data_IF_570539248558
#
_entry.id   IF_570539248558
#
_cell.length_a   1.000
_cell.length_b   1.000
_cell.length_c   1.000
_cell.angle_alpha   90.00
_cell.angle_beta   90.00
_cell.angle_gamma   90.00
#
_symmetry.space_group_name_H-M   'P 1'
#
loop_
_entity.id
_entity.type
_entity.pdbx_description
1 polymer ?
#
# COMPACT_ATOMS: atom_id res chain seq x y z
N UNK A 1 -3.36 16.43 -0.25
CA UNK A 1 -2.21 15.23 -0.23
C UNK A 1 -2.40 13.94 -1.03
N UNK A 2 -2.16 14.34 -2.35
CA UNK A 2 -2.56 13.75 -3.30
C UNK A 2 -1.78 12.01 -3.49
N UNK A 3 -0.33 11.88 -3.09
CA UNK A 3 0.37 10.90 -2.49
C UNK A 3 0.38 10.21 -1.14
N UNK A 4 -0.79 10.23 -0.39
CA UNK A 4 -0.90 9.69 1.09
C UNK A 4 -1.97 9.04 1.26
N UNK A 5 -1.84 7.50 1.51
CA UNK A 5 -2.37 6.26 1.39
C UNK A 5 -2.76 6.53 2.90
N UNK A 6 -3.75 6.83 3.66
CA UNK A 6 -4.27 6.70 4.76
C UNK A 6 -4.98 5.11 5.00
N UNK A 7 -4.76 4.14 5.80
CA UNK A 7 -4.87 2.62 6.22
C UNK A 7 -6.20 3.47 7.12
N UNK A 8 -6.98 2.18 7.45
CA UNK A 8 -7.97 2.33 8.19
C UNK A 8 -7.75 1.15 9.27
N UNK A 9 -8.27 1.09 10.51
CA UNK A 9 -7.70 0.29 11.57
C UNK A 9 -9.50 -0.01 11.69
N UNK A 10 -8.97 -1.89 11.94
CA UNK A 10 -10.06 -2.73 11.80
C UNK A 10 -10.03 -3.43 13.25
N UNK A 11 -10.98 -3.78 14.26
CA UNK A 11 -10.62 -4.33 15.77
C UNK A 11 -10.97 -5.88 14.89
N UNK A 12 -11.53 -6.71 13.66
CA UNK A 12 -11.67 -7.74 13.63
C UNK A 12 -11.05 -8.04 12.38
N UNK A 13 -11.14 -9.57 11.89
CA UNK A 13 -10.46 -9.99 10.55
C UNK A 13 -10.02 -9.15 9.57
N UNK A 14 -9.25 -9.07 8.75
CA UNK A 14 -9.34 -8.37 7.22
C UNK A 14 -10.22 -9.05 5.94
N UNK A 15 -10.52 -8.12 5.26
CA UNK A 15 -11.34 -8.96 4.31
C UNK A 15 -10.00 -10.00 3.58
N UNK A 16 -10.81 -11.18 3.15
CA UNK A 16 -10.81 -12.10 1.93
C UNK A 16 -10.81 -12.20 0.64
N UNK A 17 -11.90 -10.85 0.62
CA UNK A 17 -12.15 -10.56 -0.65
C UNK A 17 -12.00 -9.30 -0.87
N UNK A 18 -12.06 -8.63 -2.42
CA UNK A 18 -12.16 -7.58 -2.77
C UNK A 18 -13.53 -6.76 -3.26
N UNK A 19 -14.68 -7.39 -2.84
CA UNK A 19 -16.04 -7.31 -2.93
C UNK A 19 -16.73 -6.95 -1.41
N UNK A 20 -15.36 -7.33 -0.61
CA UNK A 20 -16.35 -7.16 1.08
C UNK A 20 -16.20 -6.00 1.34
N UNK A 21 -18.06 -5.94 2.05
CA UNK A 21 -18.07 -4.33 2.31
C UNK A 21 -17.02 -3.96 2.99
N UNK A 22 -16.30 -4.08 3.78
CA UNK A 22 -15.28 -3.58 4.92
C UNK A 22 -14.22 -2.51 4.24
N UNK A 23 -14.18 -2.68 2.82
CA UNK A 23 -13.45 -2.20 2.07
C UNK A 23 -14.20 -0.54 2.11
N UNK A 24 -15.54 -0.45 2.16
CA UNK A 24 -16.08 1.01 2.22
C UNK A 24 -15.35 1.58 3.45
N UNK A 25 -14.84 0.90 4.13
CA UNK A 25 -14.58 2.02 5.69
C UNK A 25 -12.81 2.71 5.19
N UNK A 26 -12.50 2.15 4.25
CA UNK A 26 -10.96 2.53 3.56
C UNK A 26 -11.05 3.82 2.88
N UNK A 27 -10.68 4.96 2.99
CA UNK A 27 -10.40 5.86 1.92
C UNK A 27 -9.60 5.37 0.56
N UNK A 28 -10.28 5.96 -0.51
CA UNK A 28 -9.41 5.59 -1.80
C UNK A 28 -8.61 7.07 -1.93
N UNK A 29 -7.48 6.49 -2.47
CA UNK A 29 -6.74 7.31 -3.04
C UNK A 29 -6.03 6.71 -4.11
N UNK A 30 -6.37 7.52 -5.09
CA UNK A 30 -5.49 7.33 -6.65
C UNK A 30 -4.06 8.18 -7.22
N UNK A 31 -3.77 7.55 -7.59
CA UNK A 31 -1.96 7.54 -7.91
C UNK A 31 -2.13 7.91 -9.52
N UNK A 32 -1.42 8.79 -9.76
CA UNK A 32 -0.76 8.40 -11.88
C UNK A 32 0.70 7.63 -11.65
N UNK A 33 0.10 6.81 -12.56
CA UNK A 33 0.89 6.02 -13.18
C UNK A 33 1.58 6.12 -14.76
N UNK A 34 2.72 6.64 -14.74
CA UNK A 34 3.88 7.20 -15.63
C UNK A 34 4.54 5.77 -16.37
N UNK A 35 4.91 6.21 -17.61
CA UNK A 35 5.62 4.93 -17.95
C UNK A 35 7.39 4.75 -18.15
N UNK A 36 7.48 3.80 -18.09
CA UNK A 36 9.23 3.70 -17.96
C UNK A 36 9.86 3.52 -19.20
N UNK A 37 10.29 5.00 -19.33
CA UNK A 37 11.29 5.48 -20.32
C UNK A 37 12.46 5.24 -20.35
N UNK A 38 12.97 5.18 -19.15
CA UNK A 38 14.34 4.93 -18.49
C UNK A 38 15.83 3.89 -18.98
N UNK A 39 14.63 2.62 -18.87
CA UNK A 39 15.28 1.72 -18.85
C UNK A 39 14.94 0.67 -19.97
N UNK A 40 15.51 0.22 -20.67
CA UNK A 40 14.79 -1.04 -21.77
C UNK A 40 14.41 -2.19 -21.19
N UNK A 41 13.02 -2.80 -21.82
CA UNK A 41 12.35 -2.00 -22.44
C UNK A 41 11.41 -1.32 -22.25
N UNK A 42 11.56 0.02 -22.93
CA UNK A 42 10.92 1.33 -22.50
C UNK A 42 9.24 1.18 -23.03
N UNK A 43 8.33 1.68 -22.36
CA UNK A 43 7.13 1.85 -22.70
C UNK A 43 6.69 3.30 -23.11
N UNK A 44 6.16 3.37 -24.09
CA UNK A 44 5.60 4.76 -24.76
C UNK A 44 4.50 5.13 -24.45
N UNK A 45 3.72 4.21 -25.31
CA UNK A 45 2.27 4.25 -25.00
C UNK A 45 1.66 3.53 -23.99
N UNK A 46 1.22 3.90 -22.67
CA UNK A 46 0.66 3.21 -21.48
C UNK A 46 -1.08 3.42 -22.22
N UNK A 47 -1.82 2.60 -21.66
CA UNK A 47 -3.06 2.40 -21.97
C UNK A 47 -3.69 2.21 -19.88
N UNK A 48 -2.72 2.19 -18.99
CA UNK A 48 -3.44 2.52 -17.92
C UNK A 48 -2.53 3.60 -17.26
N UNK A 49 -3.19 4.61 -16.84
CA UNK A 49 -2.63 6.25 -16.25
C UNK A 49 -2.70 6.02 -14.62
N UNK A 50 -3.63 5.16 -13.88
CA UNK A 50 -3.73 5.60 -12.98
C UNK A 50 -3.99 4.08 -12.16
N UNK A 51 -3.72 4.00 -10.43
CA UNK A 51 -3.96 3.04 -9.72
C UNK A 51 -4.38 3.71 -8.20
N UNK A 52 -5.76 2.92 -8.14
CA UNK A 52 -6.59 3.24 -7.05
C UNK A 52 -6.35 2.44 -5.75
N UNK A 53 -5.87 2.75 -4.71
CA UNK A 53 -5.60 2.23 -3.36
C UNK A 53 -6.41 2.39 -2.46
N UNK A 54 -6.90 1.51 -1.37
CA UNK A 54 -7.17 1.75 -0.50
C UNK A 54 -6.60 0.71 0.49
N UNK A 55 -6.55 0.89 1.94
CA UNK A 55 -5.96 -0.05 3.03
C UNK A 55 -6.55 -0.13 4.23
N UNK A 56 -6.54 -0.91 4.50
CA UNK A 56 -6.97 -1.59 5.77
C UNK A 56 -5.74 -2.40 6.96
N UNK A 57 -5.94 -1.99 8.18
CA UNK A 57 -5.32 -2.99 9.12
C UNK A 57 -5.44 -3.43 10.03
N UNK A 58 -5.43 -4.49 11.17
CA UNK A 58 -5.57 -4.66 12.07
C UNK A 58 -3.97 -4.92 13.08
N UNK A 59 -4.29 -5.41 14.46
CA UNK A 59 -2.71 -5.60 15.26
C UNK A 59 -2.25 -6.71 14.52
N UNK A 60 -2.30 -7.41 13.68
CA UNK A 60 -1.72 -7.99 13.39
C UNK A 60 -0.93 -8.13 11.34
N UNK A 61 -2.04 -7.81 10.94
CA UNK A 61 -1.87 -7.55 9.37
C UNK A 61 -1.67 -6.34 8.75
N UNK A 62 -2.24 -6.55 7.03
CA UNK A 62 -2.42 -5.38 6.78
C UNK A 62 -2.87 -5.67 5.17
N UNK A 63 -3.34 -4.97 4.81
CA UNK A 63 -3.95 -5.34 3.81
C UNK A 63 -4.17 -4.06 2.81
N UNK A 64 -4.05 -4.34 1.76
CA UNK A 64 -4.37 -3.03 0.34
C UNK A 64 -4.96 -4.33 -0.73
N UNK A 65 -6.17 -3.04 -1.35
CA UNK A 65 -6.91 -3.11 -2.47
C UNK A 65 -6.50 -1.96 -3.52
N UNK A 66 -6.30 -2.90 -5.01
CA UNK A 66 -5.40 -2.03 -5.45
C UNK A 66 -7.42 -2.18 -6.94
N UNK A 67 -6.84 -1.26 -7.70
CA UNK A 67 -8.24 -0.88 -8.55
C UNK A 67 -7.41 -0.21 -9.67
N UNK A 68 -7.10 -0.86 -11.06
CA UNK A 68 -6.49 -0.59 -12.01
C UNK A 68 -8.01 -0.69 -13.01
N UNK A 69 -7.76 0.57 -13.37
CA UNK A 69 -8.80 0.11 -14.92
C UNK A 69 -8.02 -0.92 -16.39
N UNK A 70 -8.47 -1.53 -16.92
CA UNK A 70 -8.05 -2.09 -17.83
C UNK A 70 -9.15 -3.07 -18.56
N UNK A 71 -9.18 -2.93 -19.78
CA UNK A 71 -9.85 -3.00 -20.81
C UNK A 71 -10.01 -4.80 -21.22
N UNK A 72 -8.54 -5.59 -20.84
CA UNK A 72 -8.87 -7.02 -21.23
C UNK A 72 -7.94 -7.66 -19.69
N UNK A 73 -8.45 -8.94 -19.72
CA UNK A 73 -8.19 -9.91 -18.54
C UNK A 73 -7.33 -10.68 -19.22
N UNK A 74 -5.70 -10.03 -19.33
CA UNK A 74 -4.74 -10.54 -20.20
C UNK A 74 -4.28 -11.66 -19.69
N UNK A 75 -4.22 -12.81 -19.99
CA UNK A 75 -3.09 -14.33 -19.97
C UNK A 75 -2.72 -14.72 -21.01
N UNK A 76 -1.55 -15.34 -20.86
CA UNK A 76 -1.09 -16.03 -22.00
C UNK A 76 -1.56 -17.15 -22.47
N UNK A 77 -1.81 -17.90 -23.53
CA UNK A 77 -2.65 -18.52 -24.40
C UNK A 77 -4.23 -18.70 -24.09
N UNK A 78 -4.70 -17.46 -24.02
CA UNK A 78 -6.22 -16.70 -24.78
C UNK A 78 -6.31 -16.39 -25.74
N UNK A 79 -7.06 -16.96 -26.90
CA UNK A 79 -7.13 -16.10 -28.34
C UNK A 79 -8.05 -14.83 -28.02
N UNK A 80 -6.71 -13.51 -28.35
CA UNK A 80 -7.59 -12.34 -28.13
C UNK A 80 -8.61 -11.84 -29.12
N UNK A 81 -10.02 -12.31 -28.29
CA UNK A 81 -10.95 -11.79 -29.03
C UNK A 81 -11.57 -10.32 -29.07
N UNK A 82 -10.99 -9.36 -28.94
CA UNK A 82 -10.97 -7.89 -29.09
C UNK A 82 -9.48 -7.05 -29.45
N UNK A 83 -10.10 -7.43 -31.11
CA UNK A 83 -10.25 -5.69 -31.36
C UNK A 83 -8.26 -5.13 -32.10
N UNK A 84 -7.47 -5.77 -31.00
CA UNK A 84 -5.93 -5.37 -31.36
C UNK A 84 -5.10 -6.37 -32.65
N UNK A 85 -5.53 -6.46 -33.78
CA UNK A 85 -5.03 -7.29 -34.87
C UNK A 85 -3.53 -6.65 -35.46
N UNK A 86 -2.82 -6.92 -34.37
CA UNK A 86 -1.02 -6.24 -34.27
C UNK A 86 -0.28 -7.97 -34.46
N UNK A 87 -0.69 -9.06 -35.34
CA UNK A 87 -0.28 -10.36 -35.33
C UNK A 87 1.10 -10.40 -34.32
N UNK A 88 1.69 -9.52 -34.26
CA UNK A 88 3.36 -9.10 -34.05
C UNK A 88 3.10 -9.35 -32.17
N UNK A 89 2.56 -8.52 -31.29
CA UNK A 89 2.45 -8.31 -30.35
C UNK A 89 1.98 -9.37 -29.43
N UNK A 90 3.26 -9.54 -29.17
CA UNK A 90 3.21 -11.04 -27.72
C UNK A 90 2.23 -10.22 -26.67
N UNK A 91 1.37 -11.33 -25.95
CA UNK A 91 0.38 -11.36 -25.06
C UNK A 91 1.40 -11.67 -24.04
N UNK A 92 1.51 -10.80 -22.60
CA UNK A 92 1.71 -11.04 -21.69
C UNK A 92 0.60 -11.49 -20.26
N UNK A 93 0.66 -11.68 -19.14
CA UNK A 93 0.30 -11.96 -18.21
C UNK A 93 0.06 -10.33 -17.44
N UNK A 94 -1.36 -10.05 -17.31
CA UNK A 94 -1.17 -8.77 -16.82
C UNK A 94 -1.09 -8.66 -14.71
N UNK A 95 -0.02 -7.95 -14.45
CA UNK A 95 0.53 -7.94 -13.30
C UNK A 95 0.50 -7.12 -12.73
N UNK A 96 0.92 -6.70 -11.42
CA UNK A 96 1.05 -5.45 -10.01
C UNK A 96 1.71 -5.98 -8.99
N UNK A 97 2.74 -4.94 -9.03
CA UNK A 97 3.63 -4.78 -8.00
C UNK A 97 3.47 -3.51 -7.01
N UNK A 98 3.83 -3.69 -5.70
CA UNK A 98 3.78 -2.90 -4.75
C UNK A 98 5.13 -2.94 -3.66
N UNK A 99 5.33 -1.89 -4.00
CA UNK A 99 7.20 -1.87 -3.60
C UNK A 99 7.28 -0.97 -2.32
N UNK A 100 7.96 -1.71 -1.52
CA UNK A 100 8.09 -0.80 -0.13
C UNK A 100 9.53 -1.11 0.18
N UNK A 101 10.43 0.07 0.97
CA UNK A 101 11.95 -0.09 1.29
C UNK A 101 11.92 -1.14 2.08
N UNK A 102 13.24 -2.27 2.43
CA UNK A 102 13.69 -3.11 2.99
C UNK A 102 14.31 -2.74 4.19
N UNK A 103 13.86 -2.59 5.33
CA UNK A 103 14.59 -2.25 6.26
C UNK A 103 13.98 -1.84 7.80
N UNK A 104 14.59 -2.38 8.74
CA UNK A 104 14.49 -2.52 10.19
C UNK A 104 15.25 -1.23 11.11
N UNK A 105 15.87 -0.22 10.57
CA UNK A 105 16.81 0.72 10.74
C UNK A 105 15.92 1.27 11.33
N UNK A 106 14.74 1.98 11.03
CA UNK A 106 13.70 3.29 10.81
C UNK A 106 12.95 3.01 11.81
N UNK A 107 12.78 2.00 12.96
CA UNK A 107 11.73 1.71 14.09
C UNK A 107 11.30 2.56 14.74
N UNK A 108 12.61 3.36 15.24
CA UNK A 108 12.39 5.07 16.03
C UNK A 108 12.01 6.31 15.15
N UNK A 109 12.13 6.09 13.96
CA UNK A 109 11.79 7.48 12.93
C UNK A 109 10.47 7.33 12.95
N UNK A 110 9.93 8.86 12.92
CA UNK A 110 8.32 9.21 12.34
C UNK A 110 8.38 8.71 10.48
N UNK A 111 9.70 8.92 9.98
CA UNK A 111 9.49 8.74 8.52
C UNK A 111 10.54 7.83 8.02
N UNK A 112 10.17 6.98 7.22
CA UNK A 112 11.15 5.86 6.93
C UNK A 112 11.50 6.39 5.49
N UNK A 113 13.13 6.84 5.31
CA UNK A 113 13.80 7.02 4.16
C UNK A 113 13.07 6.44 2.89
N UNK A 114 13.03 7.24 2.11
CA UNK A 114 12.90 7.01 0.80
C UNK A 114 13.97 6.86 -0.03
N UNK A 115 13.98 5.24 -0.51
CA UNK A 115 15.12 4.70 -1.83
C UNK A 115 15.39 6.09 -2.93
N UNK A 116 16.69 5.80 -3.02
CA UNK A 116 17.22 7.39 -4.20
C UNK A 116 16.33 6.07 -5.51
N UNK A 117 16.14 4.96 -5.79
CA UNK A 117 16.17 4.88 -7.34
C UNK A 117 14.76 3.73 -6.77
N UNK A 118 13.87 3.34 -7.37
CA UNK A 118 12.62 2.83 -7.20
C UNK A 118 13.35 0.96 -7.17
N UNK A 119 14.08 0.57 -7.46
CA UNK A 119 14.76 -0.79 -7.00
C UNK A 119 15.42 -0.47 -6.25
N UNK A 120 15.47 0.41 -5.44
CA UNK A 120 16.64 1.03 -4.08
C UNK A 120 17.63 1.19 -4.53
N UNK A 121 18.84 0.90 -3.55
CA UNK A 121 19.89 1.72 -4.18
C UNK A 121 20.97 0.76 -2.66
N UNK A 122 22.36 0.87 -2.94
CA UNK A 122 22.95 -0.16 -2.61
C UNK A 122 23.15 -0.16 -0.64
N UNK A 123 22.29 0.87 -0.18
CA UNK A 123 22.21 1.25 1.09
C UNK A 123 20.56 0.71 1.05
N UNK A 124 19.86 0.72 0.36
CA UNK A 124 18.38 1.06 0.84
C UNK A 124 17.60 -0.27 -0.18
N UNK A 125 17.42 -1.16 0.28
CA UNK A 125 17.21 -2.62 -0.56
C UNK A 125 15.59 -2.44 -0.39
N UNK A 126 15.10 -2.89 -1.25
CA UNK A 126 13.01 -3.12 -1.40
C UNK A 126 12.63 -4.33 -1.29
N UNK A 127 11.86 -4.60 -0.98
CA UNK A 127 10.60 -5.80 -1.04
C UNK A 127 9.46 -5.29 -2.25
N UNK A 128 9.31 -6.01 -3.09
CA UNK A 128 7.95 -6.21 -3.87
C UNK A 128 6.73 -6.90 -3.79
N UNK A 129 5.86 -6.84 -3.09
CA UNK A 129 4.78 -7.82 -3.10
C UNK A 129 3.91 -7.79 -4.94
N UNK A 130 4.24 -8.80 -5.63
CA UNK A 130 3.83 -9.16 -6.77
C UNK A 130 2.86 -9.99 -7.11
N UNK A 131 1.99 -9.64 -7.50
CA UNK A 131 0.85 -10.55 -8.18
C UNK A 131 0.87 -10.46 -9.99
N UNK A 132 0.25 -11.67 -10.26
CA UNK A 132 0.23 -11.16 -11.82
C UNK A 132 -1.20 -12.59 -12.07
N UNK A 133 -2.30 -12.32 -13.36
CA UNK A 133 -3.51 -13.40 -13.43
C UNK A 133 -3.37 -14.62 -14.01
N UNK A 134 -1.34 -15.08 -14.14
CA UNK A 134 -1.37 -16.08 -14.54
C UNK A 134 -1.85 -16.72 -15.63
N UNK A 135 -1.45 -17.33 -16.37
CA UNK A 135 -1.89 -18.34 -17.84
C UNK A 135 -3.14 -19.73 -18.05
N UNK A 136 -3.58 -18.94 -19.20
CA UNK A 136 -4.32 -20.26 -19.69
C UNK A 136 -3.62 -21.55 -20.55
N UNK A 137 -2.87 -21.16 -21.46
CA UNK A 137 -2.22 -22.43 -22.20
C UNK A 137 -0.70 -21.93 -21.29
N UNK A 138 0.26 -22.53 -21.26
CA UNK A 138 -0.04 -23.74 -20.46
C UNK A 138 -0.86 -23.01 -19.02
N UNK A 139 -1.40 -23.88 -18.57
CA UNK A 139 -2.85 -23.25 -17.28
C UNK A 139 -2.19 -22.72 -16.16
N UNK A 140 -2.22 -21.82 -15.75
CA UNK A 140 -1.30 -21.31 -14.05
C UNK A 140 -2.16 -20.43 -14.09
N UNK A 141 -2.70 -20.79 -12.65
CA UNK A 141 -3.50 -20.03 -11.93
C UNK A 141 -2.44 -18.72 -11.32
N UNK A 142 -3.25 -17.47 -11.65
CA UNK A 142 -2.51 -15.98 -10.53
C UNK A 142 -1.51 -16.29 -9.57
N UNK A 143 -0.80 -15.95 -9.61
CA UNK A 143 0.11 -16.14 -8.49
C UNK A 143 1.13 -14.64 -7.69
N UNK A 144 0.92 -14.67 -6.53
CA UNK A 144 1.26 -14.08 -5.48
C UNK A 144 2.52 -14.43 -5.05
N UNK A 145 3.98 -13.47 -5.30
CA UNK A 145 5.05 -13.25 -4.88
C UNK A 145 5.61 -12.74 -4.02
N UNK A 146 7.13 -12.82 -3.02
CA UNK A 146 7.71 -11.59 -2.77
C UNK A 146 8.96 -11.41 -3.79
N UNK A 147 9.64 -10.69 -4.33
CA UNK A 147 10.74 -9.99 -4.97
C UNK A 147 11.49 -8.89 -4.28
N UNK A 148 12.82 -9.19 -4.35
CA UNK A 148 13.57 -8.65 -3.54
C UNK A 148 14.74 -7.51 -4.64
N UNK A 149 14.55 -6.26 -4.69
CA UNK A 149 16.03 -5.50 -5.33
C UNK A 149 16.64 -4.77 -4.23
N UNK A 150 18.30 -4.57 -4.99
CA UNK A 150 18.75 -4.09 -4.26
C UNK A 150 19.63 -2.50 -5.03
N UNK A 151 19.14 -1.88 -5.90
CA UNK A 151 19.33 -1.39 -7.41
C UNK A 151 19.27 -1.56 -8.70
N UNK A 152 19.10 -0.69 -9.20
CA UNK A 152 19.06 -0.53 -10.97
C UNK A 152 19.60 -1.33 -11.40
N UNK A 153 20.78 -1.71 -10.90
CA UNK A 153 21.56 -2.50 -12.22
C UNK A 153 21.85 -3.63 -11.26
N UNK A 154 20.61 -4.09 -10.73
CA UNK A 154 20.98 -5.75 -10.36
C UNK A 154 19.51 -6.47 -10.53
N UNK A 155 19.83 -7.66 -10.35
CA UNK A 155 18.58 -8.64 -11.02
C UNK A 155 17.93 -8.94 -9.90
N UNK A 156 16.26 -8.74 -10.10
CA UNK A 156 15.18 -8.77 -9.20
C UNK A 156 15.30 -10.06 -8.87
N UNK A 157 15.27 -10.22 -7.75
CA UNK A 157 15.62 -11.89 -7.12
C UNK A 157 13.73 -12.32 -6.47
N UNK A 158 13.65 -13.11 -7.04
CA UNK A 158 11.76 -13.78 -6.35
C UNK A 158 12.40 -14.94 -4.42
N UNK A 159 11.76 -13.79 -3.79
CA UNK A 159 11.84 -14.89 -2.98
C UNK A 159 11.55 -16.44 -2.48
N UNK A 160 12.47 -17.30 -1.77
CA UNK A 160 12.11 -18.35 -1.79
C UNK A 160 11.48 -18.67 -0.40
N UNK A 161 10.39 -19.59 -0.40
CA UNK A 161 10.55 -19.94 1.12
C UNK A 161 9.23 -19.14 1.67
N UNK A 162 8.69 -18.33 1.27
CA UNK A 162 8.23 -17.22 1.78
C UNK A 162 7.09 -17.07 1.62
N UNK A 163 5.82 -17.77 2.21
CA UNK A 163 4.46 -17.42 1.24
C UNK A 163 3.25 -16.55 2.52
N UNK A 164 4.25 -15.50 2.89
CA UNK A 164 3.39 -14.81 3.94
C UNK A 164 2.55 -13.46 3.17
N UNK A 165 2.66 -13.86 2.19
CA UNK A 165 1.92 -12.95 1.37
C UNK A 165 1.01 -13.50 0.38
N UNK A 166 -0.68 -12.79 0.67
CA UNK A 166 -1.61 -13.42 -0.19
C UNK A 166 -1.93 -12.58 -0.97
N UNK A 167 -2.25 -12.88 -2.13
CA UNK A 167 -2.94 -12.19 -3.06
C UNK A 167 -3.99 -12.96 -3.95
N UNK A 168 -5.40 -11.83 -4.65
CA UNK A 168 -6.40 -12.25 -5.16
C UNK A 168 -6.75 -11.63 -6.06
N UNK A 169 -6.70 -11.52 -7.52
CA UNK A 169 -7.13 -11.10 -8.53
C UNK A 169 -8.47 -11.35 -8.83
N UNK A 170 -9.63 -10.50 -9.35
CA UNK A 170 -10.82 -10.61 -9.98
C UNK A 170 -11.06 -9.23 -10.60
N UNK A 171 -11.01 -9.84 -12.71
CA UNK A 171 -11.25 -8.76 -13.35
C UNK A 171 -12.82 -9.06 -13.88
N UNK A 172 -13.05 -7.59 -13.68
CA UNK A 172 -14.77 -7.58 -13.70
C UNK A 172 -14.91 -6.31 -14.22
N UNK A 173 -15.96 -5.85 -15.40
CA UNK A 173 -16.24 -4.64 -15.74
C UNK A 173 -14.89 -3.65 -16.40
N UNK A 174 -13.93 -4.08 -17.09
CA UNK A 174 -13.08 -3.21 -17.31
C UNK A 174 -11.86 -2.70 -16.56
N UNK A 175 -12.02 -3.75 -15.54
CA UNK A 175 -11.19 -3.06 -14.30
C UNK A 175 -10.95 -4.41 -13.67
N UNK A 176 -9.14 -4.92 -12.93
CA UNK A 176 -8.70 -5.56 -11.96
C UNK A 176 -8.59 -4.50 -10.71
N UNK A 177 -9.39 -5.72 -9.62
CA UNK A 177 -9.43 -5.38 -8.02
C UNK A 177 -8.21 -6.01 -7.75
N UNK A 178 -7.37 -5.98 -6.96
CA UNK A 178 -6.38 -7.32 -6.88
C UNK A 178 -6.10 -6.76 -5.07
N UNK A 179 -6.68 -8.06 -4.18
CA UNK A 179 -6.74 -8.05 -2.88
C UNK A 179 -4.98 -8.69 -2.49
N UNK A 180 -4.79 -7.97 -1.65
CA UNK A 180 -2.90 -7.95 -1.26
C UNK A 180 -3.13 -7.94 0.34
N UNK A 181 -2.43 -9.32 0.80
CA UNK A 181 -2.46 -9.21 2.58
C UNK A 181 -1.00 -9.99 2.78
N UNK A 182 -1.00 -9.40 4.03
CA UNK A 182 0.63 -9.73 4.85
C UNK A 182 0.88 -9.52 6.15
N UNK A 183 0.78 -9.92 6.83
CA UNK A 183 1.47 -10.24 8.51
C UNK A 183 2.37 -8.28 8.20
N UNK A 184 2.07 -7.71 9.32
CA UNK A 184 2.30 -6.19 9.76
C UNK A 184 4.34 -6.64 10.15
N UNK A 185 4.76 -7.05 10.85
CA UNK A 185 5.34 -7.46 11.65
C UNK A 185 6.90 -7.89 10.47
N UNK A 186 6.82 -7.21 8.59
CA UNK A 186 7.96 -7.18 8.47
C UNK A 186 8.19 -8.90 7.55
N UNK A 187 7.14 -9.58 7.93
CA UNK A 187 7.46 -11.05 7.17
C UNK A 187 8.11 -12.15 7.71
N UNK A 188 8.23 -12.99 7.80
CA UNK A 188 8.77 -14.37 7.88
C UNK A 188 8.74 -14.72 9.54
N UNK A 189 8.61 -16.05 10.07
CA UNK A 189 8.16 -16.51 11.26
C UNK A 189 9.23 -15.86 11.78
N UNK A 190 10.69 -15.81 11.27
CA UNK A 190 11.54 -15.61 12.10
C UNK A 190 12.38 -13.78 12.38
N UNK A 191 11.59 -13.20 11.84
CA UNK A 191 12.14 -12.04 11.79
C UNK A 191 13.16 -11.19 11.24
N UNK A 192 13.73 -12.29 10.54
CA UNK A 192 15.05 -12.28 9.55
C UNK A 192 14.65 -12.01 8.26
N UNK A 193 14.13 -11.32 7.58
CA UNK A 193 13.79 -11.11 6.04
C UNK A 193 14.03 -9.71 5.67
N UNK A 194 14.57 -9.10 7.38
CA UNK A 194 14.81 -7.37 6.95
C UNK A 194 13.51 -6.41 6.47
N UNK A 195 12.87 -6.90 6.04
CA UNK A 195 11.39 -6.35 5.90
C UNK A 195 11.05 -5.16 6.79
N UNK A 196 10.42 -4.21 6.09
CA UNK A 196 10.08 -3.33 7.10
C UNK A 196 8.61 -3.70 7.79
N UNK A 197 8.66 -3.22 8.83
CA UNK A 197 7.77 -3.27 9.84
C UNK A 197 6.52 -1.81 9.53
N UNK A 198 5.16 -2.11 9.76
CA UNK A 198 4.38 -1.61 9.61
C UNK A 198 3.99 -0.55 10.80
N UNK A 199 4.69 -0.01 11.35
CA UNK A 199 4.27 0.38 12.67
C UNK A 199 3.38 1.96 12.95
N UNK A 200 2.38 2.29 13.74
CA UNK A 200 1.48 3.10 13.42
C UNK A 200 2.02 4.26 13.82
N UNK A 201 1.88 5.27 13.13
CA UNK A 201 2.04 6.76 13.23
C UNK A 201 3.11 6.87 12.34
N UNK A 202 3.88 5.97 11.48
CA UNK A 202 5.11 5.97 10.51
C UNK A 202 4.61 6.44 9.26
N UNK A 203 5.43 7.05 8.10
CA UNK A 203 5.56 7.54 6.97
C UNK A 203 6.27 6.48 6.46
N UNK A 204 5.70 5.23 6.01
CA UNK A 204 5.91 4.28 5.10
C UNK A 204 6.04 4.72 3.78
N UNK A 205 7.09 4.71 3.03
CA UNK A 205 7.18 4.80 1.49
C UNK A 205 6.78 3.95 0.36
N UNK A 206 6.13 4.15 -0.24
CA UNK A 206 5.11 3.41 -1.03
C UNK A 206 5.22 3.59 -2.58
N UNK A 207 5.24 2.39 -3.72
CA UNK A 207 5.30 2.68 -4.66
C UNK A 207 4.52 1.58 -5.87
N UNK A 208 4.38 1.88 -6.87
CA UNK A 208 3.20 0.73 -7.73
C UNK A 208 3.86 0.40 -9.13
N UNK A 209 3.97 -0.52 -9.39
CA UNK A 209 4.36 -0.85 -10.99
C UNK A 209 2.55 -1.72 -11.28
N UNK A 210 2.48 -1.52 -12.35
CA UNK A 210 1.27 -2.52 -13.33
C UNK A 210 1.68 -2.35 -15.11
N UNK A 211 1.71 -3.66 -15.37
CA UNK A 211 1.76 -4.63 -16.39
C UNK A 211 0.47 -4.58 -17.43
N UNK A 212 -0.04 -4.18 -18.07
CA UNK A 212 -0.95 -4.42 -19.21
C UNK A 212 -0.61 -5.41 -19.99
N UNK A 213 -0.79 -6.33 -19.86
CA UNK A 213 -0.02 -7.67 -20.85
C UNK A 213 -0.72 -7.37 -22.24
N UNK A 214 -1.84 -6.96 -22.27
CA UNK A 214 -2.64 -7.04 -24.21
C UNK A 214 -1.85 -5.59 -24.37
N UNK A 215 -0.95 -5.18 -23.88
CA UNK A 215 -0.02 -3.63 -24.61
C UNK A 215 1.33 -4.62 -24.70
N UNK A 216 1.50 -5.68 -24.61
CA UNK A 216 3.11 -6.36 -24.74
C UNK A 216 4.02 -5.91 -23.41
N UNK A 217 3.36 -5.68 -22.06
CA UNK A 217 4.28 -4.88 -21.02
C UNK A 217 4.23 -6.35 -20.38
N UNK A 218 6.04 -6.12 -20.14
CA UNK A 218 6.41 -7.15 -19.15
C UNK A 218 8.31 -6.67 -18.63
N UNK A 219 8.70 -7.38 -17.86
CA UNK A 219 9.88 -6.80 -17.04
C UNK A 219 9.58 -5.25 -17.15
N UNK A 220 10.90 -4.68 -17.71
CA UNK A 220 11.19 -3.32 -17.81
C UNK A 220 9.97 -2.38 -18.66
N UNK A 221 9.26 -2.49 -19.66
CA UNK A 221 8.29 -2.27 -20.32
C UNK A 221 6.75 -2.54 -19.03
N UNK A 222 6.63 -0.88 -18.27
CA UNK A 222 5.32 -1.42 -17.38
C UNK A 222 5.02 0.23 -17.04
N UNK A 223 3.74 0.42 -16.43
CA UNK A 223 3.93 1.61 -16.05
C UNK A 223 4.22 1.69 -14.80
N UNK A 224 4.45 3.13 -13.90
CA UNK A 224 4.77 3.21 -12.16
C UNK A 224 4.07 4.44 -11.92
N UNK A 225 4.24 4.51 -9.89
CA UNK A 225 4.40 5.60 -9.67
C UNK A 225 5.45 6.17 -9.04
N UNK A 226 5.36 7.86 -8.64
CA UNK A 226 6.35 7.85 -7.86
C UNK A 226 6.37 7.43 -6.12
N UNK A 227 7.68 7.57 -5.66
CA UNK A 227 7.21 6.93 -4.30
C UNK A 227 5.93 8.08 -3.39
N UNK A 228 5.03 7.28 -2.98
CA UNK A 228 4.10 7.83 -2.05
C UNK A 228 4.17 7.67 -0.70
N UNK A 229 3.16 7.60 0.23
CA UNK A 229 3.28 7.78 1.50
C UNK A 229 1.80 6.67 2.01
N UNK A 230 2.51 5.55 2.40
CA UNK A 230 1.12 4.73 3.28
C UNK A 230 1.52 5.32 4.67
N UNK A 231 0.50 5.79 5.51
CA UNK A 231 0.52 5.65 7.09
C UNK A 231 -0.48 5.21 7.81
N UNK A 232 -0.26 4.66 8.83
CA UNK A 232 -1.64 3.60 9.49
C UNK A 232 -1.63 4.60 10.74
N UNK A 233 -2.47 5.66 10.52
CA UNK A 233 -2.95 6.49 11.87
C UNK A 233 -2.82 6.08 13.34
N UNK A 234 -2.39 5.78 14.42
CA UNK A 234 -2.85 5.48 15.20
C UNK A 234 -4.18 5.75 15.98
N UNK A 235 -4.78 4.85 17.16
CA UNK A 235 -6.04 4.83 17.88
C UNK A 235 -5.81 6.26 18.56
N UNK A 236 -6.64 7.54 17.94
CA UNK A 236 -6.60 8.47 18.80
C UNK A 236 -7.55 7.79 20.03
N UNK A 237 -6.96 7.58 21.16
CA UNK A 237 -8.07 8.60 22.57
C UNK A 237 -8.92 9.18 22.67
N UNK A 238 -9.63 9.15 22.15
CA UNK A 238 -10.96 10.30 22.27
C UNK A 238 -10.93 10.13 23.75
N UNK A 239 -11.42 9.74 25.22
CA UNK A 239 -11.39 9.86 26.03
C UNK A 239 -10.31 10.71 27.02
N UNK A 240 -8.98 10.50 26.03
CA UNK A 240 -8.09 11.46 26.74
C UNK A 240 -8.00 12.98 26.15
N UNK A 241 -8.10 12.84 24.97
CA UNK A 241 -7.94 13.98 23.95
C UNK A 241 -9.23 14.98 24.99
N UNK A 242 -10.40 14.43 25.13
CA UNK A 242 -11.42 15.30 25.76
C UNK A 242 -11.19 15.80 27.55
N UNK A 243 -10.81 14.88 27.75
CA UNK A 243 -10.97 14.44 29.61
C UNK A 243 -9.80 15.13 29.83
N UNK A 244 -8.62 15.38 29.80
CA UNK A 244 -7.57 16.05 30.01
C UNK A 244 -8.00 17.47 30.15
N UNK A 245 -8.29 18.01 28.94
CA UNK A 245 -8.57 19.31 28.35
C UNK A 245 -10.03 19.98 29.41
N UNK A 246 -10.83 19.12 29.17
CA UNK A 246 -12.02 19.07 30.06
C UNK A 246 -11.71 19.05 31.70
N UNK A 247 -10.89 18.21 32.07
CA UNK A 247 -10.62 18.17 33.63
C UNK A 247 -9.65 19.43 34.09
N UNK A 248 -8.43 19.94 33.16
CA UNK A 248 -8.30 21.73 33.59
C UNK A 248 -9.06 22.47 33.60
N UNK A 249 -10.35 22.51 32.68
CA UNK A 249 -11.12 23.33 32.43
C UNK A 249 -12.01 23.42 33.93
N UNK A 250 -12.32 22.32 34.36
CA UNK A 250 -13.25 21.90 35.40
C UNK A 250 -12.27 22.39 36.72
N UNK A 251 -10.99 22.15 36.55
CA UNK A 251 -10.03 22.66 37.91
C UNK A 251 -10.42 24.22 37.76
N UNK A 252 -9.71 24.62 36.94
CA UNK A 252 -9.95 26.63 36.83
C UNK A 252 -10.95 27.09 36.98
N UNK A 253 -12.24 26.61 36.50
CA UNK A 253 -13.47 27.07 37.11
C UNK A 253 -13.89 27.01 38.54
N UNK A 254 -13.49 25.15 39.39
CA UNK A 254 -13.42 25.34 40.64
C UNK A 254 -12.59 26.35 41.53
N UNK A 255 -11.27 26.59 41.05
CA UNK A 255 -10.52 27.14 41.45
C UNK A 255 -10.54 28.81 42.07
N UNK A 256 -11.37 29.21 40.52
CA UNK A 256 -12.06 30.84 40.38
C UNK A 256 -13.35 30.74 41.24
N UNK A 257 -13.98 29.69 41.30
CA UNK A 257 -15.45 29.85 41.92
C UNK A 257 -14.43 29.98 44.07
N UNK A 258 -13.55 29.83 44.28
CA UNK A 258 -13.03 29.98 45.47
C UNK A 258 -12.38 30.91 45.70
N UNK A 259 -12.05 31.55 44.76
CA UNK A 259 -11.34 33.04 45.04
C UNK A 259 -12.48 33.47 45.40
N UNK A 260 -13.17 33.64 44.21
CA UNK A 260 -13.84 34.49 44.45
C UNK A 260 -15.18 34.78 45.87
N UNK A 261 -15.65 33.12 46.38
CA UNK A 261 -15.72 32.50 47.03
C UNK A 261 -14.99 33.53 48.64
N UNK A 262 -13.74 33.26 48.80
CA UNK A 262 -12.96 33.78 49.72
C UNK A 262 -13.03 35.36 49.83
N UNK A 263 -12.80 36.41 48.36
CA UNK A 263 -13.22 37.61 48.54
C UNK A 263 -14.35 38.28 49.12
N UNK A 264 -15.76 37.43 48.90
CA UNK A 264 -16.63 38.12 49.19
C UNK A 264 -17.19 37.48 50.86
N UNK A 265 -16.13 36.87 51.41
CA UNK A 265 -15.63 36.72 52.92
C UNK A 265 -15.12 38.17 53.50
N UNK A 266 -14.28 38.09 52.80
CA UNK A 266 -12.96 39.52 53.44
C UNK A 266 -13.97 40.77 53.21
N UNK A 267 -14.77 40.84 52.35
CA UNK A 267 -15.81 41.90 52.38
C UNK A 267 -17.08 42.50 53.14
N UNK A 268 -17.19 41.14 53.79
CA UNK A 268 -18.73 41.30 54.81
C UNK A 268 -17.73 41.35 56.24
N UNK A 269 -16.35 41.43 56.54
CA UNK A 269 -15.83 41.43 57.71
C UNK A 269 -15.55 42.86 58.05
N UNK A 270 -15.37 44.00 56.54
CA UNK A 270 -14.92 45.43 56.77
C UNK A 270 -16.67 46.31 56.52
#
# INVERSE_FOLDING_TARGET
>A
DSNMIRATKLAGVLPDSVEDEQWGNAAATSLMLVPNIIKEERLFTPLNDAITVRALYNSKEIALLLEIDDRTDSRPGEEVSVGIQDENLELFSDAVAVQFPKEKAYESKPVVVKPLYRHGDKAHHTTMWYWNAGSVEPARPGQAMLLDASGPDKKIEPRRGDDSLQAKGIWKNGRWQILMKRPRNGGGRDGKTGDLNFIEGQFLPISFANWDGSNGEKGAKHTLTSWGWLVLPPEVDEQRLYAVPGGVALFVFLMGLLLVRKQRMYRKQY
#
